data_IF_908774997548
#
_entry.id   IF_908774997548
#
_cell.length_a   1.000
_cell.length_b   1.000
_cell.length_c   1.000
_cell.angle_alpha   90.00
_cell.angle_beta   90.00
_cell.angle_gamma   90.00
#
_symmetry.space_group_name_H-M   'P 1'
#
loop_
_entity.id
_entity.type
_entity.pdbx_description
1 polymer ?
#
# COMPACT_ATOMS: atom_id res chain seq x y z
N UNK A 1 30.18 -9.90 -13.62
CA UNK A 1 28.48 -9.06 -13.40
C UNK A 1 28.20 -8.99 -12.22
N UNK A 2 28.22 -8.20 -11.19
CA UNK A 2 27.87 -8.36 -9.81
C UNK A 2 26.57 -8.58 -9.86
N UNK A 3 25.43 -9.55 -9.36
CA UNK A 3 23.76 -9.61 -9.32
C UNK A 3 23.69 -8.62 -7.94
N UNK A 4 22.95 -7.61 -7.88
CA UNK A 4 22.62 -6.59 -6.91
C UNK A 4 22.21 -7.78 -5.77
N UNK A 5 22.74 -7.97 -4.65
CA UNK A 5 22.23 -8.15 -3.91
C UNK A 5 20.42 -8.53 -3.84
N UNK A 6 19.84 -9.18 -3.61
CA UNK A 6 18.38 -9.15 -3.06
C UNK A 6 18.34 -7.84 -1.92
N UNK A 7 17.69 -6.92 -2.43
CA UNK A 7 17.65 -5.23 -1.71
C UNK A 7 16.52 -6.30 -0.61
N UNK A 8 16.94 -6.28 0.85
CA UNK A 8 16.30 -6.48 1.83
C UNK A 8 15.33 -5.06 1.78
N UNK A 9 14.10 -4.88 1.19
CA UNK A 9 13.10 -4.34 1.08
C UNK A 9 12.44 -3.47 2.80
N UNK A 10 12.63 -4.52 3.21
CA UNK A 10 12.06 -3.94 4.61
C UNK A 10 13.45 -2.83 5.66
N UNK A 11 14.79 -2.79 4.74
CA UNK A 11 16.29 -1.84 4.69
C UNK A 11 15.88 -0.98 4.24
N UNK A 12 14.73 -0.56 3.58
CA UNK A 12 15.01 0.32 2.23
C UNK A 12 13.98 1.63 3.19
N UNK A 13 14.62 2.82 2.83
CA UNK A 13 14.10 4.28 3.36
C UNK A 13 12.95 4.04 3.58
N UNK A 14 11.81 3.54 2.66
CA UNK A 14 10.30 2.98 2.53
C UNK A 14 9.70 2.53 3.71
N UNK A 15 9.98 1.66 4.46
CA UNK A 15 9.87 1.18 5.47
C UNK A 15 10.63 1.24 6.85
N UNK A 16 11.51 1.62 6.81
CA UNK A 16 12.46 2.66 7.67
C UNK A 16 12.37 3.41 8.49
N UNK A 17 12.09 4.71 7.39
CA UNK A 17 11.68 5.93 7.58
C UNK A 17 10.78 6.23 8.64
N UNK A 18 11.00 7.31 9.82
CA UNK A 18 10.01 7.59 10.83
C UNK A 18 8.90 8.22 10.15
N UNK A 19 7.08 7.59 10.49
CA UNK A 19 6.29 8.59 10.19
C UNK A 19 5.26 7.90 10.94
N UNK A 20 4.09 8.68 11.19
CA UNK A 20 2.62 8.46 11.72
C UNK A 20 2.27 7.52 10.59
N UNK A 21 1.13 6.54 10.75
CA UNK A 21 0.61 5.85 10.16
C UNK A 21 1.43 4.23 9.85
N UNK A 22 0.89 3.57 8.88
CA UNK A 22 1.82 2.35 8.14
C UNK A 22 1.93 2.81 6.78
N UNK A 23 2.84 2.40 5.90
CA UNK A 23 2.94 2.71 4.71
C UNK A 23 2.04 1.60 3.70
N UNK A 24 1.29 2.26 2.95
CA UNK A 24 0.33 1.49 1.86
C UNK A 24 1.28 1.23 0.51
N UNK A 25 1.39 0.09 0.16
CA UNK A 25 2.07 -0.16 -1.10
C UNK A 25 0.99 -0.78 -2.30
N UNK A 26 0.47 0.23 -3.23
CA UNK A 26 -0.72 -0.50 -4.58
C UNK A 26 0.17 -1.05 -5.33
N UNK A 27 -0.24 -2.36 -5.29
CA UNK A 27 0.54 -3.33 -6.63
C UNK A 27 -0.28 -3.15 -7.70
N UNK A 28 -0.19 -2.31 -9.24
CA UNK A 28 -1.21 -2.31 -10.36
C UNK A 28 -0.28 -2.76 -11.25
N UNK A 29 -0.77 -2.49 -12.09
CA UNK A 29 -0.62 -2.99 -13.87
C UNK A 29 -1.39 -2.09 -14.87
N UNK A 30 -0.81 -1.56 -15.94
CA UNK A 30 -1.44 -0.83 -16.83
C UNK A 30 -2.59 -1.71 -17.69
N UNK A 31 -2.77 -2.92 -17.72
CA UNK A 31 -3.06 -3.91 -17.80
C UNK A 31 -4.83 -4.53 -17.09
N UNK A 32 -4.88 -3.91 -15.41
CA UNK A 32 -5.58 -4.39 -14.66
C UNK A 32 -6.71 -3.79 -14.73
N UNK A 33 -8.26 -4.03 -15.32
CA UNK A 33 -9.04 -3.53 -15.55
C UNK A 33 -9.56 -2.68 -14.02
N UNK A 34 -9.57 -3.36 -13.01
CA UNK A 34 -9.51 -2.62 -11.61
C UNK A 34 -9.04 -1.87 -10.95
N UNK A 35 -7.56 -1.59 -11.34
CA UNK A 35 -6.83 -1.01 -10.77
C UNK A 35 -7.13 0.40 -10.81
N UNK A 36 -7.67 0.92 -11.26
CA UNK A 36 -7.88 2.54 -11.79
C UNK A 36 -9.02 2.45 -10.18
N UNK A 37 -10.01 1.98 -10.32
CA UNK A 37 -10.95 2.38 -9.63
C UNK A 37 -10.64 1.98 -7.57
N UNK A 38 -9.66 0.62 -7.44
CA UNK A 38 -8.80 0.62 -6.59
C UNK A 38 -7.74 1.95 -6.19
N UNK A 39 -7.58 3.02 -7.05
CA UNK A 39 -6.37 3.90 -6.90
C UNK A 39 -7.61 4.81 -6.70
N UNK A 40 -8.65 5.37 -6.48
CA UNK A 40 -9.44 6.36 -6.62
C UNK A 40 -9.82 5.64 -5.14
N UNK A 41 -10.22 4.89 -4.82
CA UNK A 41 -10.49 4.30 -3.12
C UNK A 41 -9.41 4.69 -2.30
N UNK A 42 -8.28 4.03 -2.63
CA UNK A 42 -7.25 5.05 -1.92
C UNK A 42 -6.99 6.22 -2.10
N UNK A 43 -6.87 7.07 -2.62
CA UNK A 43 -6.81 8.41 -2.74
C UNK A 43 -7.84 9.01 -1.98
N UNK A 44 -9.25 8.47 -1.99
CA UNK A 44 -10.42 8.59 -1.64
C UNK A 44 -9.98 8.97 0.40
N UNK A 45 -9.23 7.68 0.56
CA UNK A 45 -9.46 7.17 2.17
C UNK A 45 -8.04 8.02 2.60
N UNK A 46 -7.18 8.19 1.78
CA UNK A 46 -5.91 8.52 2.01
C UNK A 46 -6.03 10.37 2.52
N UNK A 47 -7.18 10.95 2.00
CA UNK A 47 -8.11 12.52 2.54
C UNK A 47 -8.30 12.49 4.27
N UNK A 48 -8.70 11.40 4.73
CA UNK A 48 -9.20 10.99 6.11
C UNK A 48 -8.46 10.17 6.85
N UNK A 49 -7.55 9.32 6.81
CA UNK A 49 -6.45 8.67 7.24
C UNK A 49 -4.87 8.68 7.27
N UNK A 50 -4.22 8.71 7.65
CA UNK A 50 -3.36 8.47 8.25
C UNK A 50 -2.00 7.27 7.12
N UNK A 51 -1.83 7.34 6.46
CA UNK A 51 -0.81 6.61 5.94
C UNK A 51 0.23 6.87 4.60
N UNK A 52 1.22 6.59 4.67
CA UNK A 52 2.11 6.67 3.31
C UNK A 52 1.66 5.96 2.28
N UNK A 53 1.38 6.38 0.78
CA UNK A 53 0.79 6.03 -0.14
C UNK A 53 2.11 5.58 -1.33
N UNK A 54 2.20 4.33 -1.34
CA UNK A 54 3.40 4.37 -2.76
C UNK A 54 2.45 3.25 -3.78
N UNK A 55 2.87 3.11 -4.98
CA UNK A 55 2.16 2.59 -6.42
C UNK A 55 3.66 2.31 -6.66
N UNK A 56 3.19 0.74 -6.78
CA UNK A 56 4.47 -0.21 -7.65
C UNK A 56 3.83 -1.06 -8.81
N UNK A 57 4.48 -1.19 -10.24
CA UNK A 57 3.83 -2.41 -10.86
C UNK A 57 4.48 -3.72 -10.64
N UNK A 58 3.68 -4.20 -10.50
CA UNK A 58 3.75 -5.69 -10.02
C UNK A 58 4.25 -6.46 -10.82
N UNK A 59 4.37 -6.34 -12.17
CA UNK A 59 5.13 -6.77 -13.21
C UNK A 59 6.90 -6.70 -12.98
N UNK A 60 7.17 -5.45 -12.81
CA UNK A 60 8.86 -5.58 -12.51
C UNK A 60 9.16 -4.77 -11.00
N UNK A 61 8.01 -5.21 -9.95
CA UNK A 61 8.64 -4.93 -8.57
C UNK A 61 9.02 -6.43 -7.91
N UNK A 62 10.35 -6.73 -7.75
CA UNK A 62 10.83 -7.36 -6.70
C UNK A 62 10.09 -7.93 -5.45
N UNK A 63 9.50 -6.59 -5.34
CA UNK A 63 8.62 -7.02 -3.71
C UNK A 63 7.30 -7.39 -3.80
N UNK A 64 6.79 -6.91 -5.04
CA UNK A 64 5.62 -8.01 -5.65
C UNK A 64 5.74 -9.27 -5.87
N UNK A 65 6.86 -9.87 -5.91
CA UNK A 65 7.76 -10.65 -6.64
C UNK A 65 7.65 -11.84 -4.88
N UNK A 66 8.72 -10.94 -4.44
CA UNK A 66 8.81 -11.45 -2.60
C UNK A 66 7.71 -11.80 -1.51
N UNK A 67 6.62 -10.87 -1.94
CA UNK A 67 4.71 -10.87 -1.30
C UNK A 67 4.33 -12.10 -2.23
N UNK A 68 4.22 -12.54 -3.20
CA UNK A 68 3.51 -13.45 -3.92
C UNK A 68 2.78 -12.90 -4.21
N UNK A 69 2.47 -11.57 -4.69
CA UNK A 69 1.46 -10.85 -5.53
C UNK A 69 1.19 -11.55 -6.77
N UNK A 70 0.22 -12.76 -6.70
CA UNK A 70 -0.72 -12.83 -7.94
C UNK A 70 -1.91 -12.67 -8.67
N UNK A 71 -2.27 -11.84 -7.78
CA UNK A 71 -3.61 -10.95 -8.06
C UNK A 71 -3.78 -9.54 -8.05
N UNK A 72 -4.75 -9.22 -9.02
CA UNK A 72 -4.45 -7.75 -9.14
C UNK A 72 -5.98 -7.00 -9.02
N UNK A 73 -6.73 -6.04 -8.45
CA UNK A 73 -5.08 -5.06 -7.61
C UNK A 73 -5.01 -5.54 -6.27
N UNK A 74 -4.11 -5.49 -5.63
CA UNK A 74 -3.48 -6.03 -4.45
C UNK A 74 -2.52 -4.48 -4.11
N UNK A 75 -2.59 -4.61 -2.42
CA UNK A 75 -2.34 -3.43 -1.50
C UNK A 75 -1.64 -4.04 -0.47
N UNK A 76 -0.03 -3.79 0.02
CA UNK A 76 0.35 -4.57 1.03
C UNK A 76 -0.06 -3.07 1.93
N UNK A 77 -0.49 -3.42 3.53
CA UNK A 77 -0.21 -2.52 4.44
C UNK A 77 0.98 -3.18 5.35
N UNK A 78 1.99 -2.32 5.65
CA UNK A 78 3.22 -2.38 6.77
C UNK A 78 3.08 -1.18 7.46
N UNK A 79 2.77 -2.12 8.80
CA UNK A 79 2.98 -1.41 10.21
C UNK A 79 4.52 -1.60 10.62
N UNK A 80 5.01 -2.32 10.31
CA UNK A 80 6.58 -3.28 10.87
C UNK A 80 6.76 -4.45 10.44
N UNK A 81 7.79 -4.60 10.28
CA UNK A 81 8.60 -5.89 9.47
C UNK A 81 7.52 -7.22 10.16
N UNK A 82 7.35 -7.11 11.51
CA UNK A 82 6.56 -8.47 11.85
C UNK A 82 4.98 -8.20 12.06
N UNK A 83 4.27 -7.04 11.62
CA UNK A 83 2.91 -6.62 11.56
C UNK A 83 2.52 -6.01 10.02
N UNK A 84 2.91 -6.77 8.69
CA UNK A 84 2.69 -6.40 7.70
C UNK A 84 1.28 -7.57 7.33
N UNK A 85 0.53 -6.92 5.85
CA UNK A 85 -0.33 -7.54 5.49
C UNK A 85 -0.47 -7.79 3.73
N UNK A 86 -0.56 -8.63 3.13
CA UNK A 86 -1.07 -8.29 1.64
C UNK A 86 -2.34 -9.06 1.28
N UNK A 87 -3.17 -8.21 0.70
CA UNK A 87 -4.66 -7.96 0.47
C UNK A 87 -4.33 -7.83 -0.69
N UNK A 88 -4.92 -9.44 -1.78
CA UNK A 88 -4.86 -9.22 -3.56
C UNK A 88 -6.34 -9.15 -3.95
N UNK A 89 -6.85 -9.34 -5.02
CA UNK A 89 -7.83 -9.73 -6.06
C UNK A 89 -8.91 -8.69 -5.27
N UNK A 90 -8.60 -7.69 -4.96
CA UNK A 90 -9.37 -6.24 -4.23
C UNK A 90 -10.50 -6.51 -5.23
N UNK A 91 -12.00 -5.81 -4.50
CA UNK A 91 -13.71 -5.98 -5.47
C UNK A 91 -14.14 -4.81 -4.59
N UNK A 92 -15.24 -4.39 -5.15
CA UNK A 92 -15.95 -3.19 -4.71
C UNK A 92 -15.18 -1.90 -3.31
N UNK A 93 -16.11 -2.67 -2.17
CA UNK A 93 -14.98 -1.75 -1.31
C UNK A 93 -14.10 -1.88 -0.69
N UNK A 94 -13.78 -3.19 -0.76
CA UNK A 94 -12.49 -4.02 0.37
C UNK A 94 -11.25 -2.64 0.62
N UNK A 95 -11.09 -2.36 -0.68
CA UNK A 95 -9.82 -1.07 -0.39
C UNK A 95 -10.15 -0.04 0.54
N UNK A 96 -11.68 0.58 0.80
CA UNK A 96 -11.69 1.27 1.37
C UNK A 96 -12.20 0.83 3.04
N UNK A 97 -12.84 -0.45 3.10
CA UNK A 97 -12.44 -1.43 4.22
C UNK A 97 -11.55 -1.21 4.82
N UNK A 98 -10.53 -1.85 3.95
CA UNK A 98 -8.71 -2.61 4.66
C UNK A 98 -8.55 -1.24 5.15
N UNK A 99 -8.70 -0.13 4.47
CA UNK A 99 -7.65 1.06 4.56
C UNK A 99 -8.44 1.40 6.17
N UNK A 100 -9.57 1.31 6.19
CA UNK A 100 -10.28 2.36 7.52
C UNK A 100 -9.95 0.84 8.66
N UNK A 101 -10.03 -0.10 8.72
CA UNK A 101 -10.08 -1.17 9.42
C UNK A 101 -8.29 -1.28 10.07
N UNK A 102 -7.07 -0.82 9.08
CA UNK A 102 -5.75 -0.36 8.95
C UNK A 102 -4.72 0.65 9.40
N UNK A 103 -5.25 1.84 8.50
CA UNK A 103 -5.17 3.21 9.23
C UNK A 103 -6.00 3.74 10.03
N UNK A 104 -5.07 4.71 10.75
CA UNK A 104 -5.84 5.69 11.52
C UNK A 104 -6.78 6.54 11.10
N UNK A 105 -7.59 6.85 11.58
CA UNK A 105 -8.10 8.41 10.73
C UNK A 105 -7.16 9.48 11.29
N UNK A 106 -7.32 10.73 10.35
CA UNK A 106 -6.62 11.79 10.72
C UNK A 106 -7.34 12.52 11.41
N UNK A 107 -7.02 13.32 13.11
CA UNK A 107 -7.61 13.79 13.49
C UNK A 107 -7.69 15.34 12.60
N UNK A 108 -8.89 15.25 12.11
CA UNK A 108 -9.16 16.65 11.94
C UNK A 108 -10.27 17.43 12.74
N UNK A 109 -8.96 18.18 13.13
CA UNK A 109 -9.23 19.73 13.90
C UNK A 109 -10.18 20.35 13.46
N UNK A 110 -11.47 20.53 13.14
CA UNK A 110 -12.28 21.21 12.89
C UNK A 110 -11.98 22.59 13.61
N UNK A 111 -10.99 23.09 13.42
CA UNK A 111 -10.47 24.23 13.66
C UNK A 111 -11.43 25.73 12.49
N UNK A 112 -12.82 25.29 12.13
CA UNK A 112 -13.67 26.30 11.63
C UNK A 112 -14.66 26.76 13.08
N UNK A 113 -14.68 27.41 13.82
CA UNK A 113 -15.20 28.79 14.78
C UNK A 113 -16.48 28.80 14.29
#
# INVERSE_FOLDING_TARGET
>A
MRMAAATDWWESELFTSPREGPVVVQFTTEVCALCPDATLKIDAVAKTHDFVWHINNAFSSTLAEELEVTALPAILVFHSVDKHKVYQKLRGDDVTRILHAECMPRFVLNADF
#
